data_IF_828118355789
#
_entry.id   IF_828118355789
#
_cell.length_a   1.000
_cell.length_b   1.000
_cell.length_c   1.000
_cell.angle_alpha   90.00
_cell.angle_beta   90.00
_cell.angle_gamma   90.00
#
_symmetry.space_group_name_H-M   'P 1'
#
loop_
_entity.id
_entity.type
_entity.pdbx_description
1 polymer ?
#
# COMPACT_ATOMS: atom_id res chain seq x y z
N UNK A 1 7.61 3.21 -16.33
CA UNK A 1 7.29 4.08 -14.86
C UNK A 1 6.14 5.12 -15.11
N UNK A 2 5.58 4.94 -13.87
CA UNK A 2 4.11 5.91 -13.53
C UNK A 2 4.82 6.76 -12.66
N UNK A 3 3.83 8.15 -12.15
CA UNK A 3 4.03 8.83 -11.17
C UNK A 3 3.47 8.45 -9.78
N UNK A 4 4.04 7.78 -8.96
CA UNK A 4 3.39 7.44 -7.57
C UNK A 4 2.80 8.55 -6.53
N UNK A 5 1.91 8.29 -5.55
CA UNK A 5 1.58 9.19 -4.73
C UNK A 5 2.82 8.36 -3.74
N UNK A 6 3.22 7.26 -3.44
CA UNK A 6 4.27 6.81 -2.70
C UNK A 6 3.35 6.69 -1.02
N UNK A 7 2.34 7.68 -0.57
CA UNK A 7 1.58 7.22 0.45
C UNK A 7 -0.01 6.53 0.80
N UNK A 8 -0.50 6.15 -0.92
CA UNK A 8 -1.62 6.47 -0.81
C UNK A 8 -2.55 5.07 0.06
N UNK A 9 -3.39 6.29 1.23
CA UNK A 9 -3.85 4.88 2.16
C UNK A 9 -4.79 5.80 3.24
N UNK A 10 -5.82 5.47 3.31
CA UNK A 10 -7.13 5.62 4.34
C UNK A 10 -6.92 6.96 4.75
N UNK A 11 -6.17 7.23 5.74
CA UNK A 11 -5.71 8.48 6.34
C UNK A 11 -5.39 9.92 5.61
N UNK A 12 -4.88 9.40 4.28
CA UNK A 12 -4.56 10.45 3.40
C UNK A 12 -6.08 10.41 2.35
N UNK A 13 -6.63 9.93 2.51
CA UNK A 13 -7.57 10.07 1.32
C UNK A 13 -8.81 11.32 2.20
N UNK A 14 -9.34 11.62 1.84
CA UNK A 14 -10.79 13.15 1.81
C UNK A 14 -11.71 12.60 1.44
N UNK A 15 -12.77 11.79 2.07
CA UNK A 15 -14.29 11.89 1.36
C UNK A 15 -14.75 13.22 1.35
N UNK A 16 -15.65 13.51 0.07
CA UNK A 16 -16.09 14.94 0.35
C UNK A 16 -18.17 15.05 0.75
N UNK A 17 -17.87 15.89 1.48
CA UNK A 17 -19.03 15.69 2.39
C UNK A 17 -20.68 16.12 1.71
N UNK A 18 -21.56 15.00 2.02
CA UNK A 18 -22.50 14.44 1.48
C UNK A 18 -23.31 16.07 1.61
N UNK A 19 -23.52 16.61 2.37
CA UNK A 19 -24.61 17.82 2.79
C UNK A 19 -24.00 18.76 2.02
N UNK A 20 -22.85 19.14 1.56
CA UNK A 20 -22.55 19.97 0.44
C UNK A 20 -22.93 19.22 -0.82
N UNK A 21 -23.34 18.34 -1.20
CA UNK A 21 -23.33 17.60 -2.39
C UNK A 21 -22.41 16.94 -3.18
N UNK A 22 -21.05 16.52 -2.08
CA UNK A 22 -20.16 16.00 -2.73
C UNK A 22 -19.69 14.74 -2.13
N UNK A 23 -20.92 14.00 -2.45
CA UNK A 23 -20.50 12.55 -2.01
C UNK A 23 -19.65 11.60 -2.85
N UNK A 24 -19.21 10.92 -2.99
CA UNK A 24 -18.76 10.34 -3.92
C UNK A 24 -17.04 10.89 -4.58
N UNK A 25 -16.96 12.18 -4.27
CA UNK A 25 -15.72 12.73 -4.63
C UNK A 25 -14.77 12.06 -3.45
N UNK A 26 -13.29 11.73 -4.01
CA UNK A 26 -12.55 11.62 -2.99
C UNK A 26 -11.17 12.42 -3.25
N UNK A 27 -10.24 12.90 -2.41
CA UNK A 27 -8.99 13.74 -2.73
C UNK A 27 -8.23 12.86 -2.22
N UNK A 28 -6.91 12.97 -2.79
CA UNK A 28 -5.82 12.59 -2.10
C UNK A 28 -4.94 13.53 -2.05
N UNK A 29 -4.39 13.04 -0.81
CA UNK A 29 -3.49 13.71 -0.07
C UNK A 29 -1.79 13.70 0.60
N UNK A 30 -0.73 14.53 0.66
CA UNK A 30 0.30 14.13 1.25
C UNK A 30 1.20 13.11 0.15
N UNK A 31 1.18 13.79 -1.12
CA UNK A 31 2.31 12.92 -2.15
C UNK A 31 3.55 12.77 -1.81
N UNK A 32 4.09 12.03 -1.76
CA UNK A 32 5.15 11.81 -1.63
C UNK A 32 6.12 11.68 -3.13
N UNK A 33 6.15 12.20 -4.44
CA UNK A 33 6.29 11.75 -5.39
C UNK A 33 7.26 11.12 -6.15
N UNK A 34 7.03 9.69 -6.38
CA UNK A 34 7.99 8.94 -7.37
C UNK A 34 7.54 8.28 -8.17
N UNK A 35 8.71 8.22 -8.94
CA UNK A 35 8.57 7.42 -10.49
C UNK A 35 8.95 6.36 -10.59
N UNK A 36 8.34 5.34 -10.94
CA UNK A 36 8.07 4.40 -10.53
C UNK A 36 7.11 2.89 -11.08
N UNK A 37 6.99 1.90 -10.44
CA UNK A 37 6.41 0.47 -10.78
C UNK A 37 5.09 0.68 -9.96
N UNK A 38 3.78 0.69 -10.55
CA UNK A 38 2.42 0.94 -9.57
C UNK A 38 2.31 0.00 -8.88
N UNK A 39 2.97 -1.27 -8.64
CA UNK A 39 2.97 -2.50 -7.82
C UNK A 39 3.91 -2.08 -6.47
N UNK A 40 4.29 -0.89 -6.59
CA UNK A 40 5.22 0.02 -5.22
C UNK A 40 3.96 0.64 -4.61
N UNK A 41 3.15 0.85 -4.73
CA UNK A 41 2.06 2.00 -4.36
C UNK A 41 0.81 1.26 -3.81
N UNK A 42 0.89 0.05 -3.54
CA UNK A 42 -0.02 -0.89 -3.24
C UNK A 42 0.25 -0.94 -1.31
N UNK A 43 1.27 -1.08 -1.01
CA UNK A 43 2.15 -1.85 0.28
C UNK A 43 1.42 -0.89 1.35
N UNK A 44 1.08 0.77 1.46
CA UNK A 44 0.57 2.06 2.01
C UNK A 44 -1.08 1.30 2.24
N UNK A 45 -1.53 0.77 1.38
CA UNK A 45 -2.86 0.94 1.08
C UNK A 45 -3.24 -0.87 1.87
N UNK A 46 -2.48 -1.42 2.36
CA UNK A 46 -2.28 -2.98 2.91
C UNK A 46 -2.04 -2.85 4.61
N UNK A 47 -1.21 -1.84 4.79
CA UNK A 47 -0.86 -1.38 6.23
C UNK A 47 -1.48 -1.07 7.29
N UNK A 48 -1.91 0.54 5.82
CA UNK A 48 -2.77 1.01 6.78
C UNK A 48 -4.44 0.69 7.05
N UNK A 49 -4.92 0.52 8.68
CA UNK A 49 -6.05 -0.40 8.90
C UNK A 49 -5.37 -1.62 8.72
N UNK A 50 -4.66 -2.57 8.83
CA UNK A 50 -4.30 -4.08 8.91
C UNK A 50 -4.97 -4.64 9.84
N UNK A 51 -5.36 -5.58 8.91
CA UNK A 51 -6.05 -6.92 9.45
C UNK A 51 -5.53 -8.14 8.05
N UNK A 52 -4.92 -8.88 9.14
CA UNK A 52 -4.20 -10.40 8.59
C UNK A 52 -5.06 -10.94 7.51
N UNK A 53 -6.52 -11.21 7.84
CA UNK A 53 -7.44 -11.76 6.92
C UNK A 53 -8.01 -11.02 5.59
N UNK A 54 -7.48 -9.56 5.76
CA UNK A 54 -7.74 -8.79 4.55
C UNK A 54 -6.84 -8.78 3.93
N UNK A 55 -5.51 -9.17 3.51
CA UNK A 55 -4.29 -8.67 3.08
C UNK A 55 -4.90 -9.11 1.47
N UNK A 56 -4.57 -10.33 1.13
CA UNK A 56 -5.33 -11.63 0.19
C UNK A 56 -6.42 -10.43 -0.72
N UNK A 57 -7.72 -10.64 -0.12
CA UNK A 57 -8.66 -9.91 -0.64
C UNK A 57 -8.20 -8.34 -1.47
N UNK A 58 -7.57 -7.39 -0.14
CA UNK A 58 -7.47 -6.07 -0.52
C UNK A 58 -6.12 -5.98 -1.71
N UNK A 59 -5.12 -6.77 -1.61
CA UNK A 59 -4.25 -6.67 -2.98
C UNK A 59 -4.87 -7.31 -3.97
N UNK A 60 -5.93 -8.22 -4.16
CA UNK A 60 -6.55 -8.57 -5.58
C UNK A 60 -7.71 -7.42 -5.87
N UNK A 61 -7.82 -6.87 -4.80
CA UNK A 61 -8.92 -5.22 -5.33
C UNK A 61 -8.03 -4.53 -6.06
N UNK A 62 -7.25 -4.08 -4.88
CA UNK A 62 -5.72 -2.92 -5.77
C UNK A 62 -5.44 -3.42 -7.01
N UNK A 63 -4.75 -4.46 -7.69
CA UNK A 63 -4.50 -5.22 -8.21
C UNK A 63 -5.75 -5.19 -9.72
N UNK A 64 -6.55 -5.48 -9.53
CA UNK A 64 -7.90 -5.12 -10.34
C UNK A 64 -8.34 -4.00 -10.87
N UNK A 65 -7.99 -3.55 -10.06
CA UNK A 65 -8.62 -1.62 -10.47
C UNK A 65 -7.72 -0.96 -11.23
N UNK A 66 -6.48 -1.48 -11.22
CA UNK A 66 -5.30 -0.70 -11.27
C UNK A 66 -4.68 -1.43 -12.57
N UNK A 67 -5.26 -2.67 -13.22
CA UNK A 67 -5.16 -3.71 -14.27
C UNK A 67 -3.33 -3.97 -14.35
N UNK A 68 -2.95 -4.23 -13.40
CA UNK A 68 -1.91 -4.49 -12.96
C UNK A 68 -1.74 -6.35 -13.01
N UNK A 69 -0.41 -6.87 -13.34
CA UNK A 69 -0.38 -7.99 -13.49
C UNK A 69 0.27 -8.45 -12.29
N UNK A 70 -0.30 -9.61 -11.00
CA UNK A 70 -0.30 -10.22 -10.31
C UNK A 70 0.98 -10.33 -9.87
N UNK A 71 1.72 -11.00 -10.22
CA UNK A 71 3.05 -11.10 -9.77
C UNK A 71 3.69 -10.61 -9.65
N UNK A 72 4.05 -9.26 -10.77
CA UNK A 72 4.86 -8.17 -10.35
C UNK A 72 4.32 -7.34 -9.58
N UNK A 73 3.01 -7.03 -9.25
CA UNK A 73 2.41 -6.19 -8.09
C UNK A 73 3.02 -6.76 -7.00
N UNK A 74 3.02 -8.35 -6.72
CA UNK A 74 3.44 -8.90 -5.56
C UNK A 74 4.96 -8.48 -5.01
N UNK A 75 5.85 -8.60 -6.52
CA UNK A 75 7.38 -8.25 -5.99
C UNK A 75 7.59 -7.34 -5.82
N UNK A 76 6.63 -5.72 -6.61
CA UNK A 76 6.55 -4.54 -6.42
C UNK A 76 6.52 -3.91 -4.39
N UNK A 77 5.22 -4.85 -4.15
CA UNK A 77 4.87 -4.72 -2.90
C UNK A 77 5.49 -5.40 -1.77
N UNK A 78 6.13 -6.30 -2.30
CA UNK A 78 7.14 -7.16 -0.65
C UNK A 78 8.58 -5.89 -1.46
N UNK A 79 8.96 -5.86 -2.63
CA UNK A 79 10.12 -4.60 -2.66
C UNK A 79 9.87 -3.33 -1.04
N UNK A 80 8.68 -2.91 -1.27
CA UNK A 80 8.14 -1.96 -0.11
C UNK A 80 8.16 -2.38 0.98
N UNK A 81 7.82 -3.74 1.37
CA UNK A 81 8.05 -4.27 2.94
C UNK A 81 9.81 -4.43 3.04
N UNK A 82 10.44 -4.74 2.20
CA UNK A 82 11.85 -4.51 2.39
C UNK A 82 12.72 -2.90 2.78
N UNK A 83 11.91 -2.33 1.85
CA UNK A 83 12.41 -0.70 1.93
C UNK A 83 11.67 -0.28 3.24
N UNK A 84 10.84 -0.91 3.95
CA UNK A 84 10.48 -0.36 5.30
C UNK A 84 11.02 -0.62 6.30
N UNK A 85 11.95 -2.11 6.38
CA UNK A 85 12.97 -2.64 6.82
C UNK A 85 14.22 -2.01 6.98
N UNK A 86 14.47 -1.76 5.69
CA UNK A 86 15.69 -1.09 5.67
C UNK A 86 15.63 0.34 6.39
N UNK A 87 14.52 1.25 5.91
CA UNK A 87 14.28 2.52 7.26
C UNK A 87 14.37 1.68 8.81
N UNK A 88 13.80 0.66 8.90
CA UNK A 88 13.59 0.51 10.87
C UNK A 88 14.98 0.31 10.68
N UNK A 89 15.84 -0.49 10.37
CA UNK A 89 17.42 -0.99 10.32
C UNK A 89 17.85 -0.01 10.70
N UNK A 90 17.46 1.62 10.19
CA UNK A 90 18.87 2.76 9.86
C UNK A 90 18.52 3.41 11.28
N UNK A 91 17.17 2.81 12.04
CA UNK A 91 16.85 2.83 13.20
C UNK A 91 16.89 1.96 14.09
N UNK A 92 17.72 0.99 13.97
CA UNK A 92 18.21 -0.02 14.75
C UNK A 92 17.30 -0.66 15.39
N UNK A 93 16.16 -1.08 14.39
CA UNK A 93 15.11 -2.11 14.83
C UNK A 93 15.99 -3.25 14.14
N UNK A 94 15.83 -4.65 14.43
CA UNK A 94 16.70 -5.54 14.59
C UNK A 94 15.59 -6.93 13.97
N UNK A 95 14.29 -6.51 13.60
CA UNK A 95 12.95 -7.07 12.60
C UNK A 95 12.22 -6.16 12.45
N UNK A 96 11.38 -6.80 11.22
CA UNK A 96 10.46 -6.06 10.70
C UNK A 96 9.20 -6.14 11.39
N UNK A 97 8.52 -4.72 11.20
CA UNK A 97 6.83 -4.53 12.14
C UNK A 97 6.32 -5.69 11.89
N UNK A 98 5.40 -6.35 12.77
CA UNK A 98 4.50 -7.48 12.63
C UNK A 98 3.97 -7.87 11.58
N UNK A 99 3.17 -6.49 11.50
CA UNK A 99 2.33 -6.43 10.27
C UNK A 99 2.70 -6.47 8.89
N UNK A 100 3.96 -5.88 8.67
CA UNK A 100 4.82 -5.84 7.64
C UNK A 100 5.36 -7.12 7.12
N UNK A 101 5.72 -7.85 7.84
CA UNK A 101 6.24 -9.33 8.36
C UNK A 101 4.83 -10.23 7.81
N UNK A 102 3.41 -10.17 8.70
CA UNK A 102 2.40 -10.86 7.95
C UNK A 102 2.08 -10.62 6.53
N UNK A 103 2.03 -9.53 6.23
CA UNK A 103 1.55 -8.74 4.79
C UNK A 103 2.62 -10.04 3.92
N UNK A 104 3.99 -9.80 3.88
CA UNK A 104 4.43 -10.84 3.42
C UNK A 104 4.26 -12.38 3.54
N UNK A 105 3.93 -12.34 4.57
CA UNK A 105 3.84 -13.79 4.33
C UNK A 105 2.45 -14.21 3.33
N UNK A 106 1.73 -13.43 3.90
CA UNK A 106 -0.01 -13.57 3.36
C UNK A 106 0.28 -13.81 1.71
N UNK A 107 1.16 -12.91 0.96
CA UNK A 107 1.18 -12.85 -0.35
C UNK A 107 1.93 -13.58 -0.77
N UNK A 108 3.12 -14.89 -0.12
CA UNK A 108 4.25 -15.27 -0.33
C UNK A 108 3.26 -16.78 -0.07
N UNK A 109 1.84 -16.92 0.53
CA UNK A 109 1.15 -17.98 0.45
C UNK A 109 1.64 -18.92 1.92
N UNK A 110 2.44 -18.46 2.65
CA UNK A 110 2.96 -18.86 4.23
C UNK A 110 1.98 -18.73 5.49
#
# INVERSE_FOLDING_TARGET
>A
DRLLHWDLHYDNILAGRADAGRSGEWIALDPKPLAGDPGFELFPALDNLFDADEVVWRFDALTEALGLERERARAWTLGRVLQNGLWGAGEGKVRLAPDHAEIARRLLGR
#
